data_IF_386988938530
#
_entry.id   IF_386988938530
#
_cell.length_a   1.000
_cell.length_b   1.000
_cell.length_c   1.000
_cell.angle_alpha   90.00
_cell.angle_beta   90.00
_cell.angle_gamma   90.00
#
_symmetry.space_group_name_H-M   'P 1'
#
loop_
_entity.id
_entity.type
_entity.pdbx_description
1 polymer ?
#
# COMPACT_ATOMS: atom_id res chain seq x y z
N UNK A 1 31.13 0.27 47.23
CA UNK A 1 30.95 -0.73 46.08
C UNK A 1 29.99 -1.25 46.62
N UNK A 2 28.51 -1.21 45.53
CA UNK A 2 27.51 -1.77 45.73
C UNK A 2 27.02 -2.83 44.16
N UNK A 3 26.62 -3.83 44.77
CA UNK A 3 26.48 -4.76 44.33
C UNK A 3 25.52 -4.72 42.85
N UNK A 4 26.16 -4.99 41.70
CA UNK A 4 25.66 -4.79 40.29
C UNK A 4 24.50 -5.98 40.23
N UNK A 5 23.14 -5.62 41.09
CA UNK A 5 21.85 -6.79 40.92
C UNK A 5 22.18 -7.07 39.16
N UNK A 6 22.44 -8.23 39.09
CA UNK A 6 21.98 -8.98 37.45
C UNK A 6 20.90 -8.59 37.11
N UNK A 7 20.71 -7.29 36.06
CA UNK A 7 19.79 -7.24 35.22
C UNK A 7 19.66 -8.13 34.46
N UNK A 8 18.41 -8.80 34.51
CA UNK A 8 17.90 -9.73 33.35
C UNK A 8 17.99 -9.26 31.95
N UNK A 9 18.61 -9.62 31.06
CA UNK A 9 18.27 -9.01 29.41
C UNK A 9 17.04 -9.04 29.02
N UNK A 10 16.58 -8.17 28.45
CA UNK A 10 15.48 -7.43 27.83
C UNK A 10 15.26 -9.10 26.80
N UNK A 11 13.90 -9.05 26.10
CA UNK A 11 13.61 -9.46 25.19
C UNK A 11 14.31 -9.49 23.87
N UNK A 12 14.23 -8.10 24.15
CA UNK A 12 14.88 -7.16 23.05
C UNK A 12 16.50 -7.99 22.64
N UNK A 13 17.27 -7.91 24.37
CA UNK A 13 18.11 -8.08 23.86
C UNK A 13 18.76 -9.52 23.74
N UNK A 14 18.06 -10.32 24.24
CA UNK A 14 17.75 -12.08 24.18
C UNK A 14 17.92 -12.16 22.61
N UNK A 15 16.63 -11.56 21.68
CA UNK A 15 16.70 -11.92 20.41
C UNK A 15 17.60 -11.68 19.74
N UNK A 16 18.26 -10.20 19.80
CA UNK A 16 19.70 -9.83 18.96
C UNK A 16 20.44 -10.56 19.31
N UNK A 17 20.47 -11.16 20.70
CA UNK A 17 21.83 -12.56 21.02
C UNK A 17 21.93 -13.78 20.26
N UNK A 18 20.31 -13.92 20.02
CA UNK A 18 20.32 -15.03 19.10
C UNK A 18 20.18 -15.08 17.80
N UNK A 19 19.51 -14.09 17.15
CA UNK A 19 19.74 -13.86 15.76
C UNK A 19 21.56 -12.87 15.20
N UNK A 20 22.10 -13.04 16.31
CA UNK A 20 23.76 -12.38 15.67
C UNK A 20 24.42 -13.76 15.52
N UNK A 21 24.02 -14.92 16.13
CA UNK A 21 24.70 -16.05 15.58
C UNK A 21 24.41 -16.63 14.08
N UNK A 22 23.02 -16.36 13.80
CA UNK A 22 22.46 -17.31 12.99
C UNK A 22 23.05 -16.54 11.41
N UNK A 23 23.31 -18.08 10.76
CA UNK A 23 24.01 -17.94 9.05
C UNK A 23 22.56 -18.07 8.22
N UNK A 24 21.27 -18.23 8.81
CA UNK A 24 20.18 -18.52 7.54
C UNK A 24 19.04 -17.82 8.18
N UNK A 25 17.94 -18.17 7.65
CA UNK A 25 16.52 -18.78 8.44
C UNK A 25 16.72 -19.28 9.54
N UNK A 26 15.81 -19.33 10.57
CA UNK A 26 15.62 -19.80 11.64
C UNK A 26 14.22 -20.26 11.78
N UNK A 27 13.45 -21.46 12.40
CA UNK A 27 12.46 -21.74 12.71
C UNK A 27 11.79 -20.63 14.13
N UNK A 28 10.79 -19.84 13.97
CA UNK A 28 10.17 -19.39 14.98
C UNK A 28 10.20 -20.32 16.37
N UNK A 29 9.97 -21.23 16.53
CA UNK A 29 9.98 -22.44 17.38
C UNK A 29 11.04 -22.58 18.08
N UNK A 30 12.44 -22.31 16.94
CA UNK A 30 13.71 -22.54 17.61
C UNK A 30 14.12 -21.65 18.68
N UNK A 31 13.84 -20.39 17.96
CA UNK A 31 14.11 -19.16 19.02
C UNK A 31 13.50 -19.25 19.95
N UNK A 32 12.10 -19.53 19.83
CA UNK A 32 10.96 -19.64 21.13
C UNK A 32 11.53 -19.73 22.20
N UNK A 33 11.58 -21.22 22.07
CA UNK A 33 12.95 -22.19 22.95
C UNK A 33 14.26 -21.81 23.45
N UNK A 34 15.03 -21.18 22.79
CA UNK A 34 16.46 -20.80 23.31
C UNK A 34 15.82 -19.20 24.03
N UNK A 35 14.98 -18.45 23.41
CA UNK A 35 14.61 -17.01 24.37
C UNK A 35 13.94 -18.00 25.85
N UNK A 36 12.98 -19.10 25.84
CA UNK A 36 12.56 -19.90 27.30
C UNK A 36 13.83 -20.39 28.33
N UNK A 37 15.18 -20.83 27.28
CA UNK A 37 16.03 -20.78 28.00
C UNK A 37 16.41 -20.12 29.15
N UNK A 38 16.72 -19.10 27.89
CA UNK A 38 17.32 -17.59 28.37
C UNK A 38 16.78 -17.06 29.60
N UNK A 39 15.25 -16.89 29.62
CA UNK A 39 14.89 -16.25 30.00
C UNK A 39 13.50 -17.04 30.27
N UNK A 40 13.56 -17.59 31.27
CA UNK A 40 11.70 -18.64 32.26
C UNK A 40 10.62 -17.65 31.94
N UNK A 41 9.60 -17.70 31.22
CA UNK A 41 8.40 -17.17 31.36
C UNK A 41 7.65 -17.24 32.50
N UNK A 42 6.78 -16.58 33.65
CA UNK A 42 6.27 -17.27 34.64
C UNK A 42 4.16 -16.70 33.63
N UNK A 43 4.21 -16.31 32.78
CA UNK A 43 2.99 -16.41 31.66
C UNK A 43 2.67 -17.62 31.78
N UNK A 44 0.89 -17.69 31.48
CA UNK A 44 -0.14 -18.70 31.63
C UNK A 44 0.32 -19.54 30.54
N UNK A 45 1.03 -18.95 29.32
CA UNK A 45 1.42 -19.59 28.20
C UNK A 45 2.33 -18.47 27.79
N UNK A 46 3.99 -19.15 28.62
CA UNK A 46 5.19 -18.75 27.83
C UNK A 46 5.58 -18.70 26.31
N UNK A 47 5.30 -20.01 25.84
CA UNK A 47 5.25 -20.04 24.23
C UNK A 47 4.34 -18.88 23.51
N UNK A 48 3.46 -17.92 24.01
CA UNK A 48 2.18 -17.05 23.40
C UNK A 48 2.99 -16.08 23.60
N UNK A 49 3.67 -15.49 24.42
CA UNK A 49 3.75 -14.33 25.21
C UNK A 49 5.86 -14.52 24.31
N UNK A 50 6.31 -15.46 24.07
CA UNK A 50 7.69 -15.26 23.03
C UNK A 50 7.54 -15.48 21.84
N UNK A 51 6.18 -15.47 21.07
CA UNK A 51 5.86 -15.31 19.52
C UNK A 51 5.38 -13.84 19.59
N UNK A 52 4.80 -13.22 20.47
CA UNK A 52 4.33 -11.63 20.81
C UNK A 52 5.40 -10.71 20.37
N UNK A 53 6.95 -11.14 21.66
CA UNK A 53 8.36 -10.98 21.34
C UNK A 53 8.51 -10.59 20.11
N UNK A 54 8.79 -11.78 19.86
CA UNK A 54 9.50 -12.24 17.94
C UNK A 54 8.48 -11.19 16.88
N UNK A 55 7.23 -11.49 17.25
CA UNK A 55 6.58 -10.53 16.30
C UNK A 55 6.85 -8.93 16.48
N UNK A 56 6.77 -8.22 17.37
CA UNK A 56 6.85 -7.26 17.91
C UNK A 56 8.75 -6.79 17.27
N UNK A 57 9.44 -7.83 17.15
CA UNK A 57 10.92 -7.50 16.51
C UNK A 57 10.52 -7.75 15.17
N UNK A 58 9.81 -7.82 14.12
CA UNK A 58 9.42 -8.04 13.14
C UNK A 58 9.49 -6.60 12.34
N UNK A 59 10.10 -6.45 11.08
CA UNK A 59 10.80 -4.97 10.77
C UNK A 59 11.77 -4.34 11.50
N UNK A 60 12.09 -4.54 13.14
CA UNK A 60 13.42 -4.26 13.94
C UNK A 60 14.51 -4.93 14.22
N UNK A 61 14.22 -6.29 13.96
CA UNK A 61 15.59 -6.93 14.20
C UNK A 61 15.39 -8.13 13.62
N UNK A 62 14.74 -8.64 12.93
CA UNK A 62 13.86 -9.78 12.10
C UNK A 62 13.06 -9.55 11.20
N UNK A 63 12.68 -10.20 9.62
CA UNK A 63 11.11 -10.64 8.99
C UNK A 63 10.69 -12.04 9.10
N UNK A 64 9.83 -11.79 8.48
CA UNK A 64 9.18 -13.77 8.45
C UNK A 64 9.24 -13.77 6.86
N UNK A 65 9.99 -14.80 6.58
CA UNK A 65 9.84 -15.52 5.46
C UNK A 65 8.26 -16.62 5.27
N UNK A 66 7.98 -17.09 6.09
CA UNK A 66 7.17 -17.25 6.23
C UNK A 66 6.02 -17.49 7.62
N UNK A 67 4.65 -18.15 8.49
CA UNK A 67 4.38 -17.80 9.60
C UNK A 67 5.36 -18.54 10.59
N UNK A 68 5.84 -19.43 10.47
CA UNK A 68 6.94 -19.77 11.32
C UNK A 68 8.81 -19.79 11.16
N UNK A 69 9.18 -18.96 10.03
CA UNK A 69 10.23 -19.15 9.81
C UNK A 69 10.64 -17.55 9.78
N UNK A 70 12.13 -16.91 10.24
CA UNK A 70 12.48 -15.53 10.46
C UNK A 70 13.69 -15.38 9.67
N UNK A 71 13.82 -14.43 9.26
CA UNK A 71 15.05 -13.94 8.92
C UNK A 71 16.00 -12.77 9.71
N UNK A 72 16.93 -12.95 10.20
CA UNK A 72 17.93 -11.65 10.82
C UNK A 72 17.55 -10.50 9.75
N UNK A 73 17.85 -8.95 9.67
CA UNK A 73 17.79 -8.35 8.87
C UNK A 73 19.07 -7.78 8.43
N UNK A 74 19.86 -8.50 9.17
CA UNK A 74 21.43 -8.11 8.17
C UNK A 74 21.77 -9.34 6.93
N UNK A 75 20.90 -10.25 6.87
CA UNK A 75 20.75 -11.12 5.83
C UNK A 75 19.69 -10.77 5.17
N UNK A 76 18.16 -10.43 5.34
CA UNK A 76 18.11 -9.42 4.49
C UNK A 76 18.47 -8.66 3.49
N UNK A 77 19.20 -7.81 4.16
CA UNK A 77 19.72 -6.51 3.44
C UNK A 77 21.21 -7.21 2.71
N UNK A 78 21.40 -7.97 3.25
CA UNK A 78 23.35 -8.75 2.81
C UNK A 78 23.05 -8.51 1.35
N UNK A 79 24.26 -7.80 0.67
CA UNK A 79 24.15 -7.77 -0.76
C UNK A 79 23.33 -7.35 -1.38
N UNK A 80 22.05 -6.88 -1.22
CA UNK A 80 20.69 -5.95 -1.54
C UNK A 80 21.23 -4.99 -1.68
N UNK A 81 20.81 -4.47 -3.10
CA UNK A 81 21.06 -3.32 -4.22
C UNK A 81 19.63 -2.48 -4.62
N UNK A 82 19.95 -1.10 -4.88
CA UNK A 82 19.45 -0.31 -5.40
C UNK A 82 19.73 0.59 -6.01
N UNK A 83 19.08 1.84 -7.14
CA UNK A 83 19.70 2.66 -7.52
C UNK A 83 18.74 4.25 -7.29
N UNK A 84 19.79 5.16 -7.43
CA UNK A 84 18.80 6.44 -7.29
C UNK A 84 19.75 6.89 -9.01
N UNK A 85 18.04 7.80 -9.36
CA UNK A 85 18.71 8.29 -10.37
C UNK A 85 19.43 10.03 -9.70
N UNK A 86 20.15 10.71 -10.70
CA UNK A 86 20.77 11.38 -10.35
C UNK A 86 20.34 12.85 -10.96
N UNK A 87 19.66 13.88 -10.58
CA UNK A 87 19.59 14.94 -11.37
C UNK A 87 20.40 15.86 -11.65
N UNK A 88 20.52 16.85 -12.00
CA UNK A 88 21.81 17.84 -12.64
C UNK A 88 22.26 18.45 -10.94
N UNK A 89 21.44 18.81 -10.20
CA UNK A 89 21.75 19.72 -8.92
C UNK A 89 22.28 19.03 -8.77
N UNK A 90 21.86 17.59 -8.03
CA UNK A 90 22.97 16.60 -7.41
C UNK A 90 23.73 16.31 -8.10
N UNK A 91 24.52 16.51 -9.61
CA UNK A 91 25.37 15.79 -9.80
C UNK A 91 26.52 17.31 -9.44
N UNK A 92 26.06 18.19 -10.30
CA UNK A 92 26.95 19.85 -9.81
C UNK A 92 27.35 20.00 -8.71
N UNK A 93 26.36 19.82 -7.66
CA UNK A 93 26.57 20.22 -6.02
C UNK A 93 27.61 18.94 -5.65
N UNK A 94 27.27 17.43 -6.06
CA UNK A 94 28.08 16.62 -5.26
C UNK A 94 27.13 16.21 -4.42
N UNK A 95 25.77 16.08 -4.18
CA UNK A 95 25.37 16.52 -2.49
C UNK A 95 24.11 15.25 -2.99
N UNK A 96 24.10 13.98 -1.83
CA UNK A 96 23.41 13.16 -2.03
C UNK A 96 22.37 12.80 -0.43
N UNK A 97 21.04 13.30 -0.79
CA UNK A 97 20.61 13.12 0.47
C UNK A 97 20.48 11.98 1.32
N UNK A 98 21.05 11.67 2.53
CA UNK A 98 21.78 10.08 2.78
C UNK A 98 20.48 10.05 4.06
N UNK A 99 19.55 11.07 4.22
CA UNK A 99 18.53 10.21 5.48
C UNK A 99 17.23 10.07 4.51
N UNK A 100 17.03 10.95 3.38
CA UNK A 100 15.49 10.15 2.56
C UNK A 100 16.31 8.67 2.35
N UNK A 101 16.94 9.12 1.34
CA UNK A 101 17.46 7.93 0.55
C UNK A 101 17.78 6.27 1.23
N UNK A 102 18.82 6.70 2.53
CA UNK A 102 19.02 5.27 3.30
C UNK A 102 18.29 4.86 4.00
N UNK A 103 17.01 5.79 4.80
CA UNK A 103 16.50 5.38 6.41
C UNK A 103 16.05 3.91 5.73
N UNK A 104 15.68 3.26 5.03
CA UNK A 104 14.89 2.13 4.79
C UNK A 104 15.60 0.95 4.96
N UNK A 105 17.04 1.38 4.54
CA UNK A 105 18.20 0.31 4.41
C UNK A 105 19.28 0.66 5.45
N UNK A 106 19.22 0.83 6.58
CA UNK A 106 19.64 1.20 7.91
C UNK A 106 18.96 0.51 9.20
N UNK A 107 19.27 0.42 10.30
CA UNK A 107 19.49 -0.24 11.42
C UNK A 107 18.34 0.70 12.16
N UNK A 108 17.51 0.60 12.80
CA UNK A 108 16.54 1.55 13.32
C UNK A 108 17.26 3.07 13.97
N UNK A 109 17.49 4.05 14.09
CA UNK A 109 18.24 5.05 14.94
C UNK A 109 19.55 4.84 14.96
N UNK A 110 20.34 4.81 13.48
CA UNK A 110 21.33 4.28 12.93
C UNK A 110 21.81 5.60 13.03
N UNK A 111 23.00 6.03 13.93
CA UNK A 111 23.74 7.08 13.68
C UNK A 111 24.04 7.75 12.12
N UNK A 112 24.01 8.81 10.99
CA UNK A 112 24.25 8.88 9.86
C UNK A 112 25.92 9.48 9.98
N UNK A 113 26.35 9.78 11.12
CA UNK A 113 27.80 9.79 11.08
C UNK A 113 28.63 8.57 10.95
N UNK A 114 27.96 7.48 11.40
CA UNK A 114 28.51 6.16 11.15
C UNK A 114 28.64 5.54 10.17
N UNK A 115 27.90 6.77 8.98
CA UNK A 115 27.46 5.83 7.52
C UNK A 115 29.40 5.62 6.77
N UNK A 116 28.87 4.56 6.22
CA UNK A 116 30.60 3.77 5.50
C UNK A 116 30.41 4.00 4.18
N UNK A 117 30.77 5.06 2.93
CA UNK A 117 31.08 4.78 1.83
C UNK A 117 32.57 3.94 1.38
N UNK A 118 31.96 2.83 0.44
CA UNK A 118 33.44 2.31 0.16
C UNK A 118 33.49 2.14 -1.55
N UNK A 119 34.54 1.76 -2.40
CA UNK A 119 33.99 1.94 -3.86
C UNK A 119 33.96 0.29 -3.98
N UNK A 120 33.66 -0.25 -5.66
CA UNK A 120 34.04 -1.65 -5.72
C UNK A 120 35.20 -2.39 -5.14
N UNK A 121 36.08 -1.91 -4.85
CA UNK A 121 37.28 -2.08 -4.15
C UNK A 121 37.41 -2.55 -2.79
N UNK A 122 36.15 -1.79 -2.39
CA UNK A 122 36.19 -1.84 -0.92
C UNK A 122 36.88 -0.56 -0.21
N UNK A 123 37.47 0.30 -1.24
CA UNK A 123 38.79 1.29 -0.57
C UNK A 123 37.18 2.00 0.02
N UNK A 124 37.55 3.03 1.14
CA UNK A 124 36.84 3.67 1.55
C UNK A 124 36.52 4.99 0.67
N UNK A 125 35.71 5.89 0.34
CA UNK A 125 35.26 7.08 -0.04
C UNK A 125 34.95 8.06 1.05
N UNK A 126 36.30 8.88 0.93
CA UNK A 126 35.82 10.53 1.72
C UNK A 126 34.69 11.05 1.54
N UNK A 127 33.65 11.37 2.60
CA UNK A 127 32.71 12.75 2.41
C UNK A 127 32.66 13.23 3.79
N UNK A 128 31.68 14.20 3.70
CA UNK A 128 30.95 14.80 4.49
C UNK A 128 29.86 14.95 4.56
N UNK A 129 29.32 14.92 6.08
CA UNK A 129 27.83 15.54 5.99
C UNK A 129 27.52 16.69 6.30
N UNK A 130 26.63 17.12 5.44
CA UNK A 130 26.39 18.81 4.83
C UNK A 130 24.72 18.87 5.41
N UNK A 131 24.24 19.91 6.19
CA UNK A 131 23.27 20.25 6.11
C UNK A 131 22.50 20.84 5.35
N UNK A 132 21.52 20.74 4.48
CA UNK A 132 20.93 21.51 3.35
C UNK A 132 19.46 21.91 4.11
N UNK A 133 19.53 23.42 3.57
CA UNK A 133 18.02 23.99 4.54
C UNK A 133 17.30 24.08 2.93
N UNK A 134 16.16 23.70 3.10
CA UNK A 134 15.37 24.64 1.81
C UNK A 134 13.64 25.14 2.67
N UNK A 135 13.44 26.23 1.53
CA UNK A 135 12.61 26.79 2.31
C UNK A 135 11.21 25.83 1.62
N UNK A 136 9.98 25.68 1.63
CA UNK A 136 9.02 24.77 1.43
C UNK A 136 7.74 25.72 1.96
N UNK A 137 6.58 25.53 1.48
CA UNK A 137 5.41 26.05 1.71
C UNK A 137 4.38 25.04 1.70
N UNK A 138 4.16 24.91 3.07
CA UNK A 138 2.94 24.65 3.46
C UNK A 138 1.39 25.04 3.61
N UNK A 139 0.67 24.39 3.93
CA UNK A 139 -0.72 24.94 3.95
C UNK A 139 -0.44 25.89 5.43
N UNK A 140 0.16 25.38 6.42
CA UNK A 140 0.90 26.16 7.89
C UNK A 140 1.69 27.76 7.46
N UNK A 141 2.01 27.76 6.04
CA UNK A 141 3.29 29.24 5.49
C UNK A 141 4.72 28.25 5.41
N UNK A 142 5.14 29.14 5.08
CA UNK A 142 6.87 29.03 5.12
C UNK A 142 7.35 28.15 5.82
N UNK A 143 8.27 27.17 5.55
CA UNK A 143 8.67 26.19 6.94
C UNK A 143 9.76 25.92 6.12
N UNK A 144 11.19 26.28 7.19
CA UNK A 144 12.30 25.72 6.22
C UNK A 144 12.33 24.64 6.81
N UNK A 145 12.70 23.24 5.90
CA UNK A 145 13.41 22.01 6.01
C UNK A 145 14.78 21.47 6.05
N UNK A 146 15.40 21.28 6.53
CA UNK A 146 16.91 21.06 6.73
C UNK A 146 17.25 19.32 6.78
N UNK A 147 17.86 19.06 5.24
CA UNK A 147 18.37 17.61 5.34
C UNK A 147 19.61 17.52 5.22
N UNK A 148 20.32 16.12 5.67
CA UNK A 148 21.34 16.08 5.87
C UNK A 148 21.94 14.85 4.69
N UNK A 149 22.65 15.84 4.09
CA UNK A 149 23.60 15.73 2.92
C UNK A 149 25.04 14.90 3.00
N UNK A 150 25.33 13.93 2.20
CA UNK A 150 26.70 13.21 1.95
C UNK A 150 27.26 14.29 0.78
N UNK A 151 28.69 15.29 1.06
CA UNK A 151 29.31 15.74 -0.13
C UNK A 151 30.11 13.99 -0.54
N UNK A 152 29.59 14.26 -1.82
CA UNK A 152 30.48 13.08 -2.60
C UNK A 152 31.05 13.70 -3.74
N UNK A 153 30.82 15.24 -3.93
CA UNK A 153 31.61 15.87 -5.27
C UNK A 153 32.79 15.46 -5.79
N UNK A 154 34.01 15.17 -4.98
CA UNK A 154 34.89 14.95 -5.56
C UNK A 154 35.07 13.18 -5.57
N UNK A 155 34.59 12.80 -5.37
CA UNK A 155 33.94 11.11 -6.15
C UNK A 155 33.44 10.81 -7.42
N UNK A 156 32.36 12.45 -7.82
CA UNK A 156 31.30 12.23 -8.30
C UNK A 156 32.59 12.51 -9.63
N UNK A 157 33.52 13.49 -9.25
CA UNK A 157 34.28 14.02 -10.51
C UNK A 157 35.14 12.86 -10.76
N UNK A 158 35.98 12.03 -9.62
CA UNK A 158 36.72 10.69 -9.99
C UNK A 158 36.30 9.94 -11.00
N UNK A 159 34.60 9.77 -10.53
CA UNK A 159 33.88 9.23 -11.47
C UNK A 159 33.69 9.50 -12.68
N UNK A 160 33.86 10.30 -13.44
CA UNK A 160 33.00 11.53 -14.05
C UNK A 160 31.77 11.30 -14.32
N UNK A 161 31.09 11.43 -13.22
CA UNK A 161 29.82 11.28 -13.23
C UNK A 161 28.94 12.66 -13.76
N UNK A 162 27.92 12.03 -14.51
CA UNK A 162 26.86 13.20 -15.08
C UNK A 162 25.16 13.23 -14.36
N UNK A 163 24.54 14.20 -15.03
CA UNK A 163 22.98 14.07 -14.50
C UNK A 163 22.09 13.22 -15.42
N UNK A 164 22.68 12.03 -15.85
CA UNK A 164 21.57 10.92 -16.16
C UNK A 164 21.93 10.07 -15.68
N UNK A 165 23.24 9.53 -15.27
CA UNK A 165 24.02 8.37 -14.75
C UNK A 165 22.75 8.03 -13.60
N UNK A 166 23.11 6.91 -13.01
CA UNK A 166 22.57 6.40 -11.66
C UNK A 166 23.80 6.06 -10.84
N UNK A 167 23.77 6.24 -9.46
CA UNK A 167 24.30 5.96 -8.29
C UNK A 167 23.18 4.75 -7.87
N UNK A 168 24.53 3.71 -7.84
CA UNK A 168 24.10 2.36 -7.64
C UNK A 168 24.70 1.86 -5.69
N UNK A 169 23.89 1.58 -4.97
CA UNK A 169 24.04 1.19 -3.80
C UNK A 169 24.36 -0.09 -3.64
N UNK A 170 25.19 -0.67 -2.31
CA UNK A 170 24.92 -2.12 -2.30
C UNK A 170 25.58 -2.16 -0.97
N UNK A 171 24.35 -3.29 -0.16
CA UNK A 171 24.58 -3.17 1.53
C UNK A 171 25.39 -3.98 1.99
N UNK A 172 26.71 -3.64 2.27
CA UNK A 172 28.05 -4.50 2.22
C UNK A 172 27.74 -5.55 3.81
N UNK A 173 28.00 -4.19 4.41
CA UNK A 173 27.59 -4.65 6.15
C UNK A 173 26.72 -3.57 6.82
N UNK A 174 25.09 -4.12 6.75
CA UNK A 174 23.62 -3.42 7.34
C UNK A 174 23.95 -3.14 9.04
N UNK A 175 24.70 -3.70 9.17
CA UNK A 175 24.84 -3.32 11.22
C UNK A 175 25.47 -2.28 11.51
N UNK A 176 26.37 -2.18 10.53
CA UNK A 176 27.39 -1.25 11.02
C UNK A 176 27.28 0.19 9.46
N UNK A 177 26.18 -0.07 8.64
CA UNK A 177 25.92 0.78 7.68
C UNK A 177 26.90 1.65 6.93
N UNK A 178 27.55 0.19 6.35
CA UNK A 178 28.78 0.06 5.05
C UNK A 178 27.92 -0.26 3.52
N UNK A 179 28.30 0.24 2.73
CA UNK A 179 27.21 0.91 1.48
C UNK A 179 28.59 1.01 0.14
N UNK A 180 28.33 0.24 -0.40
CA UNK A 180 29.67 0.15 -1.37
C UNK A 180 28.58 0.92 -2.81
N UNK A 181 29.02 1.93 -3.22
CA UNK A 181 28.99 2.96 -4.32
C UNK A 181 29.47 2.65 -5.47
N UNK A 182 28.70 2.57 -6.59
CA UNK A 182 28.62 2.37 -8.25
C UNK A 182 28.43 3.48 -9.04
N UNK A 183 29.11 3.86 -10.12
CA UNK A 183 28.34 4.31 -10.97
C UNK A 183 27.84 3.52 -12.40
N UNK A 184 26.43 4.25 -12.65
CA UNK A 184 25.89 3.06 -14.00
C UNK A 184 26.11 4.24 -15.17
N UNK A 185 26.29 4.27 -16.34
CA UNK A 185 26.83 5.69 -17.24
C UNK A 185 25.29 5.01 -17.79
N UNK A 186 24.74 6.86 -17.84
CA UNK A 186 23.17 6.12 -18.84
C UNK A 186 23.63 5.27 -20.21
N UNK A 187 24.35 5.48 -21.09
CA UNK A 187 24.76 4.85 -22.37
C UNK A 187 24.78 3.62 -21.65
N UNK A 188 24.82 2.89 -20.69
CA UNK A 188 25.48 1.71 -20.40
C UNK A 188 24.23 1.00 -19.58
N UNK A 189 23.53 1.63 -19.51
CA UNK A 189 21.97 1.11 -18.28
C UNK A 189 21.35 0.42 -19.75
N UNK A 190 20.39 -0.84 -19.15
CA UNK A 190 19.89 -1.90 -20.00
C UNK A 190 18.02 -1.33 -19.11
N UNK A 191 17.59 -0.76 -20.00
CA UNK A 191 16.49 0.26 -19.58
C UNK A 191 15.44 -0.57 -19.55
N UNK A 192 14.76 -2.02 -20.21
CA UNK A 192 14.55 -3.04 -20.71
C UNK A 192 14.25 -3.86 -18.82
N UNK A 193 15.81 -4.25 -18.47
CA UNK A 193 16.38 -5.04 -17.49
C UNK A 193 15.50 -4.25 -16.40
N UNK A 194 15.95 -2.89 -16.28
CA UNK A 194 15.42 -1.89 -15.19
C UNK A 194 13.85 -2.03 -14.79
N UNK A 195 13.80 -1.84 -16.00
CA UNK A 195 11.48 -1.76 -16.22
C UNK A 195 11.37 -2.87 -15.42
N UNK A 196 12.19 -4.09 -16.01
CA UNK A 196 11.22 -5.73 -15.29
C UNK A 196 11.74 -5.63 -13.67
N UNK A 197 12.81 -5.12 -13.41
CA UNK A 197 12.90 -5.01 -11.93
C UNK A 197 12.17 -3.94 -11.50
N UNK A 198 12.20 -3.11 -11.64
CA UNK A 198 10.70 -1.67 -11.22
C UNK A 198 9.60 -2.51 -11.01
N UNK A 199 9.37 -3.18 -11.98
CA UNK A 199 7.87 -3.68 -11.88
C UNK A 199 7.92 -4.70 -11.48
N UNK A 200 8.94 -6.13 -10.91
CA UNK A 200 9.17 -7.12 -9.88
C UNK A 200 8.78 -6.58 -8.68
N UNK A 201 9.86 -5.51 -8.02
CA UNK A 201 9.97 -4.84 -6.81
C UNK A 201 8.19 -4.31 -6.37
N UNK A 202 7.69 -3.56 -7.24
CA UNK A 202 6.38 -2.76 -6.89
C UNK A 202 5.27 -4.29 -6.89
N UNK A 203 5.23 -5.16 -7.66
CA UNK A 203 4.30 -6.20 -7.40
C UNK A 203 4.80 -7.01 -6.57
N UNK A 204 5.92 -6.89 -5.55
CA UNK A 204 5.87 -7.35 -4.70
C UNK A 204 5.56 -6.80 -3.38
N UNK A 205 5.27 -5.25 -3.25
CA UNK A 205 4.91 -4.63 -2.55
C UNK A 205 3.41 -4.59 -2.47
N UNK A 206 2.80 -4.62 -3.65
CA UNK A 206 1.41 -4.77 -3.92
C UNK A 206 1.11 -5.60 -3.50
N UNK A 207 1.98 -7.25 -3.56
CA UNK A 207 1.24 -8.37 -2.90
C UNK A 207 0.76 -8.56 -1.61
N UNK A 208 2.54 -7.69 -0.62
CA UNK A 208 2.39 -7.42 0.53
C UNK A 208 0.91 -6.61 0.68
N UNK A 209 0.60 -5.56 0.13
CA UNK A 209 -0.44 -5.25 -0.01
C UNK A 209 -1.67 -5.57 0.16
N UNK A 210 -2.13 -5.99 -0.35
CA UNK A 210 -3.00 -7.43 -1.13
C UNK A 210 -3.48 -8.37 0.01
N UNK A 211 -2.65 -8.40 0.69
CA UNK A 211 -2.64 -9.41 2.25
C UNK A 211 -2.93 -9.03 3.27
N UNK A 212 -3.02 -7.56 3.57
CA UNK A 212 -2.88 -6.73 4.97
C UNK A 212 -4.37 -6.26 4.96
N UNK A 213 -4.92 -6.57 5.94
CA UNK A 213 -6.25 -6.39 6.71
C UNK A 213 -6.51 -5.11 6.49
N UNK A 214 -5.23 -4.19 7.05
CA UNK A 214 -5.67 -2.61 7.35
C UNK A 214 -5.42 -1.85 6.22
N UNK A 215 -5.17 -2.28 4.60
CA UNK A 215 -5.40 -1.70 3.54
C UNK A 215 -3.58 -0.76 3.20
N UNK A 216 -2.93 -0.73 4.74
CA UNK A 216 -1.75 -0.23 4.81
C UNK A 216 -0.57 -1.02 5.39
N UNK A 217 0.31 -1.58 4.62
CA UNK A 217 2.16 -1.84 5.35
C UNK A 217 2.67 -0.90 5.33
N UNK A 218 3.45 -1.25 6.61
CA UNK A 218 4.89 -0.24 7.07
C UNK A 218 6.37 -0.62 6.38
N UNK A 219 6.37 0.49 5.99
CA UNK A 219 7.79 0.49 4.99
C UNK A 219 8.66 -0.12 5.83
N UNK A 220 9.14 -0.06 7.23
CA UNK A 220 10.22 -0.75 7.90
C UNK A 220 9.68 -2.24 8.08
N UNK A 221 8.60 -2.69 7.74
CA UNK A 221 8.47 -4.09 7.87
C UNK A 221 8.71 -4.89 6.62
N UNK A 222 7.60 -3.84 5.51
CA UNK A 222 7.94 -4.13 3.96
C UNK A 222 9.29 -4.16 3.40
N UNK A 223 10.13 -3.41 3.12
CA UNK A 223 11.14 -3.33 2.47
C UNK A 223 11.78 -4.89 2.95
N UNK A 224 12.38 -4.63 4.19
CA UNK A 224 13.32 -5.62 4.13
C UNK A 224 12.71 -6.80 4.19
N UNK A 225 11.35 -7.24 4.09
CA UNK A 225 10.78 -8.30 3.45
C UNK A 225 10.84 -8.86 2.14
N UNK A 226 10.53 -7.71 1.18
CA UNK A 226 11.05 -7.85 -0.20
C UNK A 226 12.38 -8.05 -0.38
N UNK A 227 13.38 -7.43 0.04
CA UNK A 227 14.79 -7.97 -0.23
C UNK A 227 15.23 -9.36 -0.03
N UNK A 228 14.14 -9.50 1.20
CA UNK A 228 14.25 -11.25 1.27
C UNK A 228 13.83 -12.21 0.73
N UNK A 229 13.31 -11.73 -0.29
CA UNK A 229 12.58 -12.44 -0.91
C UNK A 229 12.87 -11.96 -2.00
N UNK A 230 13.32 -10.86 -2.77
CA UNK A 230 13.28 -10.38 -3.99
C UNK A 230 14.67 -11.16 -4.53
N UNK A 231 14.20 -12.16 -5.66
CA UNK A 231 15.15 -12.62 -6.43
C UNK A 231 16.22 -12.15 -7.06
N UNK A 232 17.68 -12.54 -7.10
CA UNK A 232 18.78 -11.90 -6.91
C UNK A 232 19.06 -10.58 -6.91
N UNK A 233 18.64 -10.48 -5.59
CA UNK A 233 18.86 -9.13 -5.16
C UNK A 233 19.89 -8.52 -5.04
N UNK A 234 21.28 -9.46 -5.30
CA UNK A 234 22.35 -8.56 -5.96
C UNK A 234 23.21 -8.52 -7.10
N UNK A 235 21.86 -8.89 -8.07
CA UNK A 235 22.16 -8.89 -9.38
C UNK A 235 21.66 -7.52 -9.72
N UNK A 236 21.15 -6.70 -10.88
CA UNK A 236 20.59 -5.76 -11.59
C UNK A 236 19.58 -4.89 -10.25
N UNK A 237 19.94 -3.61 -10.03
CA UNK A 237 19.41 -3.27 -8.86
C UNK A 237 18.08 -2.73 -9.35
N UNK A 238 17.03 -2.58 -8.39
CA UNK A 238 16.07 -1.66 -8.91
C UNK A 238 16.34 -0.10 -8.40
N UNK A 239 14.89 0.84 -9.03
CA UNK A 239 14.90 2.03 -8.45
C UNK A 239 14.99 1.72 -6.78
N UNK A 240 15.61 3.01 -6.19
CA UNK A 240 14.68 3.18 -4.53
C UNK A 240 13.35 2.69 -4.21
N UNK A 241 13.06 1.96 -3.39
CA UNK A 241 11.58 1.47 -3.42
C UNK A 241 10.87 3.09 -3.43
N UNK A 242 10.63 3.86 -2.68
CA UNK A 242 10.10 4.99 -2.75
C UNK A 242 9.75 5.51 -4.39
N UNK A 243 10.94 5.37 -5.30
CA UNK A 243 11.19 6.25 -6.64
C UNK A 243 10.06 4.71 -7.28
N UNK A 244 10.35 3.89 -7.13
CA UNK A 244 9.44 2.52 -7.82
C UNK A 244 8.03 2.79 -7.28
N UNK A 245 7.58 2.69 -6.24
CA UNK A 245 5.97 2.49 -5.81
C UNK A 245 5.34 4.09 -6.39
N UNK A 246 5.64 5.06 -6.42
CA UNK A 246 5.46 6.53 -6.33
C UNK A 246 5.15 6.54 -8.41
N UNK A 247 6.22 6.16 -8.93
CA UNK A 247 6.32 5.57 -10.37
C UNK A 247 4.83 4.59 -11.14
N UNK A 248 4.94 3.73 -10.35
CA UNK A 248 3.66 2.62 -10.56
C UNK A 248 2.29 2.91 -10.66
N UNK A 249 1.59 3.94 -9.35
CA UNK A 249 1.02 4.98 -9.64
C UNK A 249 0.04 3.65 -8.87
N UNK A 250 0.10 2.31 -8.52
CA UNK A 250 -1.35 1.47 -7.40
C UNK A 250 -1.21 1.91 -6.19
N UNK A 251 0.39 2.57 -5.59
CA UNK A 251 0.20 2.85 -4.43
C UNK A 251 0.98 3.80 -4.46
N UNK A 252 0.77 4.53 -3.03
CA UNK A 252 1.15 5.63 -2.62
C UNK A 252 2.15 5.41 -1.21
N UNK A 253 2.60 6.69 -0.65
CA UNK A 253 3.48 6.38 0.79
C UNK A 253 3.90 7.87 1.01
N UNK A 254 3.55 7.54 2.64
CA UNK A 254 4.12 9.15 3.32
C UNK A 254 5.32 8.00 3.48
N UNK A 255 6.17 7.99 3.15
CA UNK A 255 7.39 6.97 3.91
C UNK A 255 7.51 5.87 5.09
N UNK A 256 6.51 5.63 6.16
CA UNK A 256 6.39 5.21 7.30
C UNK A 256 5.33 4.16 6.31
N UNK A 257 4.09 4.52 5.58
CA UNK A 257 3.46 3.39 5.25
C UNK A 257 2.93 3.67 3.61
N UNK A 258 2.86 2.18 3.41
CA UNK A 258 2.57 1.50 1.92
C UNK A 258 1.30 1.72 2.17
N UNK A 259 0.38 2.11 1.24
CA UNK A 259 -1.37 2.26 1.14
C UNK A 259 -1.82 2.05 -0.53
N UNK A 260 -3.11 1.86 -0.78
CA UNK A 260 -3.22 1.94 -2.16
C UNK A 260 -3.76 3.27 -2.74
N UNK A 261 -3.43 4.09 -4.15
CA UNK A 261 -2.99 5.22 -4.59
C UNK A 261 -4.81 5.74 -4.38
N UNK A 262 -5.70 4.84 -4.24
CA UNK A 262 -6.88 4.91 -4.20
C UNK A 262 -7.77 5.05 -3.11
N UNK A 263 -7.01 4.82 -1.89
CA UNK A 263 -7.75 4.46 -0.60
C UNK A 263 -7.73 6.16 0.07
N UNK A 264 -8.74 6.89 -0.56
CA UNK A 264 -9.11 7.91 0.77
C UNK A 264 -9.25 7.65 2.05
N UNK A 265 -8.80 8.80 2.50
CA UNK A 265 -9.22 8.96 4.33
C UNK A 265 -10.57 8.27 4.27
N UNK A 266 -11.03 7.17 5.61
CA UNK A 266 -11.94 6.97 5.46
C UNK A 266 -13.22 7.87 6.06
N UNK A 267 -14.68 7.89 5.86
CA UNK A 267 -15.51 8.60 6.48
C UNK A 267 -16.05 9.04 7.76
N UNK A 268 -15.18 8.78 8.51
CA UNK A 268 -14.52 8.62 10.29
C UNK A 268 -14.00 9.50 10.21
N UNK A 269 -12.89 9.26 9.71
CA UNK A 269 -11.58 10.25 9.28
C UNK A 269 -11.95 11.69 9.08
N UNK A 270 -12.96 11.58 7.97
CA UNK A 270 -12.99 12.77 7.18
C UNK A 270 -14.06 13.78 7.43
N UNK A 271 -14.49 12.94 8.76
CA UNK A 271 -15.71 13.90 9.84
C UNK A 271 -14.40 14.69 10.79
N UNK A 272 -13.48 13.96 11.08
CA UNK A 272 -12.41 14.74 12.12
C UNK A 272 -11.60 15.41 10.85
N UNK A 273 -11.28 15.39 10.03
CA UNK A 273 -10.16 16.07 9.34
C UNK A 273 -11.14 17.58 8.55
N UNK A 274 -12.67 17.86 8.96
CA UNK A 274 -13.47 18.72 8.07
C UNK A 274 -12.87 20.32 8.45
N UNK A 275 -11.62 20.50 8.95
CA UNK A 275 -11.15 22.23 8.74
C UNK A 275 -9.53 22.09 7.95
N UNK A 276 -9.17 21.07 7.16
CA UNK A 276 -8.11 21.18 5.65
C UNK A 276 -8.74 20.81 4.66
N UNK A 277 -9.28 22.10 3.88
CA UNK A 277 -10.06 22.04 2.52
C UNK A 277 -8.97 21.49 1.51
N UNK A 278 -9.53 20.38 0.87
CA UNK A 278 -9.48 20.22 -0.68
C UNK A 278 -10.27 18.60 -0.93
N UNK A 279 -11.34 18.89 -1.09
CA UNK A 279 -12.09 17.21 -1.44
C UNK A 279 -11.78 16.74 -3.10
N UNK A 280 -10.51 15.24 -2.42
CA UNK A 280 -10.36 14.71 -3.49
C UNK A 280 -11.43 13.67 -3.75
N UNK A 281 -12.49 14.46 -4.74
CA UNK A 281 -13.53 13.32 -5.55
C UNK A 281 -13.16 12.76 -6.74
N UNK A 282 -13.49 11.41 -6.11
CA UNK A 282 -13.29 10.11 -7.52
C UNK A 282 -12.70 10.27 -8.43
N UNK A 283 -11.98 10.29 -9.21
CA UNK A 283 -11.31 10.65 -10.41
C UNK A 283 -12.29 9.98 -11.50
N UNK A 284 -13.72 10.92 -11.97
CA UNK A 284 -14.49 10.12 -13.11
C UNK A 284 -13.59 10.55 -14.41
N UNK A 285 -12.98 9.23 -15.57
CA UNK A 285 -12.18 9.32 -16.50
C UNK A 285 -13.26 9.85 -17.24
N UNK A 286 -12.48 10.94 -18.67
CA UNK A 286 -13.28 11.49 -19.71
C UNK A 286 -13.57 10.38 -20.32
N UNK A 287 -15.15 10.29 -20.69
CA UNK A 287 -16.31 9.49 -21.47
C UNK A 287 -16.09 9.85 -23.11
N UNK A 288 -16.08 8.54 -23.78
CA UNK A 288 -16.51 8.84 -25.04
C UNK A 288 -17.67 8.93 -25.51
N UNK A 289 -18.00 9.72 -26.73
CA UNK A 289 -19.86 9.89 -27.29
C UNK A 289 -20.29 8.51 -27.60
N UNK A 290 -19.44 7.28 -27.58
CA UNK A 290 -20.06 6.05 -27.57
C UNK A 290 -20.46 5.39 -26.19
N UNK A 291 -19.73 5.43 -25.22
CA UNK A 291 -19.94 4.82 -23.89
C UNK A 291 -21.08 5.78 -23.18
N UNK A 292 -21.26 6.92 -23.41
CA UNK A 292 -22.39 7.71 -22.96
C UNK A 292 -23.89 7.00 -23.59
N UNK A 293 -23.73 6.61 -24.65
CA UNK A 293 -25.39 6.18 -24.91
C UNK A 293 -25.21 4.23 -24.45
N UNK A 294 -24.34 3.92 -24.73
CA UNK A 294 -24.14 2.30 -24.50
C UNK A 294 -24.91 2.09 -22.46
N UNK A 295 -26.08 1.39 -22.38
CA UNK A 295 -26.77 1.09 -21.22
C UNK A 295 -26.02 -0.29 -20.51
N UNK A 296 -25.83 0.18 -19.21
CA UNK A 296 -25.28 -0.34 -18.08
C UNK A 296 -26.67 -1.11 -17.28
N UNK A 297 -26.48 -2.55 -17.31
CA UNK A 297 -27.54 -3.54 -16.76
C UNK A 297 -26.88 -4.16 -15.45
N UNK A 298 -27.63 -3.72 -14.60
CA UNK A 298 -27.17 -3.74 -13.25
C UNK A 298 -28.10 -5.08 -12.45
N UNK A 299 -27.37 -6.23 -11.64
CA UNK A 299 -28.51 -6.95 -11.10
C UNK A 299 -27.89 -6.11 -9.56
N UNK A 300 -29.48 -5.36 -9.04
CA UNK A 300 -29.17 -5.25 -7.77
C UNK A 300 -30.03 -5.93 -6.65
N UNK A 301 -29.01 -6.36 -5.31
CA UNK A 301 -30.01 -7.58 -4.41
C UNK A 301 -29.82 -6.85 -3.36
N UNK A 302 -30.52 -6.78 -2.33
CA UNK A 302 -30.36 -6.80 -0.83
C UNK A 302 -29.14 -7.54 -0.37
N UNK A 303 -28.11 -6.77 0.15
CA UNK A 303 -27.16 -7.76 0.71
C UNK A 303 -27.40 -8.98 1.89
N UNK A 304 -28.33 -8.61 2.83
CA UNK A 304 -28.70 -9.64 3.74
C UNK A 304 -29.75 -10.04 3.80
N UNK A 305 -30.71 -9.99 2.21
CA UNK A 305 -31.95 -10.87 1.92
C UNK A 305 -31.65 -10.87 0.38
N UNK A 306 -30.10 -11.22 -0.21
CA UNK A 306 -30.11 -11.86 -1.73
C UNK A 306 -31.65 -11.97 -2.79
N UNK A 307 -32.31 -13.14 -2.10
CA UNK A 307 -33.60 -13.33 -3.10
C UNK A 307 -34.56 -12.30 -3.45
N UNK A 308 -34.46 -10.89 -2.83
CA UNK A 308 -34.96 -9.62 -2.88
C UNK A 308 -34.07 -8.93 -4.07
N UNK A 309 -34.11 -8.72 -5.49
CA UNK A 309 -33.43 -8.07 -6.03
C UNK A 309 -34.19 -7.56 -7.74
N UNK A 310 -33.18 -6.59 -7.96
CA UNK A 310 -34.28 -6.08 -8.94
C UNK A 310 -32.62 -5.77 -10.22
N UNK A 311 -33.39 -5.31 -11.10
CA UNK A 311 -32.30 -5.06 -12.40
C UNK A 311 -32.58 -4.12 -12.83
N UNK A 312 -31.77 -3.20 -12.64
CA UNK A 312 -31.80 -1.69 -13.69
C UNK A 312 -30.83 -1.42 -14.53
N UNK A 313 -31.65 -1.09 -15.55
CA UNK A 313 -30.71 -0.33 -16.58
C UNK A 313 -30.68 0.89 -17.02
N UNK A 314 -29.10 1.36 -16.63
CA UNK A 314 -29.18 2.74 -16.68
C UNK A 314 -27.93 3.43 -17.93
N UNK A 315 -28.22 4.54 -18.29
CA UNK A 315 -27.09 4.81 -19.64
C UNK A 315 -25.74 5.24 -18.89
N UNK A 316 -24.76 5.16 -19.82
CA UNK A 316 -23.23 5.64 -19.24
C UNK A 316 -23.45 7.06 -19.19
N UNK A 317 -24.39 7.98 -19.66
CA UNK A 317 -24.56 9.58 -19.51
C UNK A 317 -24.98 9.93 -18.21
N UNK A 318 -25.59 8.94 -17.84
CA UNK A 318 -26.34 9.35 -16.46
C UNK A 318 -25.64 9.40 -15.02
N UNK A 319 -25.54 9.60 -13.90
CA UNK A 319 -25.04 9.79 -12.88
C UNK A 319 -25.05 8.78 -11.65
N UNK A 320 -24.37 8.82 -10.43
CA UNK A 320 -24.72 7.93 -9.34
C UNK A 320 -25.96 9.02 -8.92
N UNK A 321 -26.55 9.87 -9.13
CA UNK A 321 -27.69 10.31 -8.63
C UNK A 321 -28.82 10.02 -9.32
N UNK A 322 -28.79 9.68 -10.45
CA UNK A 322 -30.06 8.88 -11.38
C UNK A 322 -30.11 7.28 -10.79
N UNK A 323 -28.76 6.76 -10.62
CA UNK A 323 -28.74 5.07 -10.01
C UNK A 323 -29.54 5.26 -9.01
N UNK A 324 -29.28 5.84 -8.29
CA UNK A 324 -29.60 6.27 -6.73
C UNK A 324 -30.91 6.09 -6.65
N UNK A 325 -31.42 7.99 -7.48
CA UNK A 325 -33.03 7.55 -7.49
C UNK A 325 -33.81 6.37 -7.80
N UNK A 326 -33.16 5.77 -8.92
CA UNK A 326 -33.70 4.21 -9.53
C UNK A 326 -33.76 3.45 -9.02
N UNK A 327 -32.63 3.19 -8.07
CA UNK A 327 -33.11 2.49 -7.13
C UNK A 327 -33.88 2.43 -5.80
N UNK A 328 -33.73 3.66 -5.22
CA UNK A 328 -35.05 3.93 -4.41
C UNK A 328 -36.18 3.52 -4.49
N UNK A 329 -36.45 3.86 -6.12
CA UNK A 329 -37.64 3.44 -6.48
C UNK A 329 -38.12 2.06 -6.84
N UNK A 330 -37.11 1.65 -7.51
CA UNK A 330 -37.05 -0.05 -7.25
C UNK A 330 -37.26 -0.93 -6.47
N UNK A 331 -36.47 -0.50 -5.06
CA UNK A 331 -36.85 -1.02 -3.91
C UNK A 331 -37.78 -0.49 -2.61
N UNK A 332 -38.54 0.61 -3.55
CA UNK A 332 -39.91 1.42 -2.73
C UNK A 332 -39.38 2.05 -1.45
N UNK A 333 -38.08 2.59 -1.47
CA UNK A 333 -36.99 3.40 -0.31
C UNK A 333 -37.94 4.43 -0.41
N UNK A 334 -37.78 4.83 0.83
CA UNK A 334 -38.20 6.75 0.93
C UNK A 334 -36.88 7.75 -0.11
N UNK A 335 -37.74 8.54 -1.01
CA UNK A 335 -36.80 9.25 -1.92
C UNK A 335 -36.51 10.58 -1.64
N UNK A 336 -36.74 10.80 -0.39
CA UNK A 336 -37.39 12.25 -0.02
C UNK A 336 -36.02 13.13 1.67
N UNK A 337 -35.56 11.75 2.18
CA UNK A 337 -35.23 12.29 3.50
C UNK A 337 -33.78 11.64 3.59
N UNK A 338 -33.20 10.80 3.05
CA UNK A 338 -32.08 9.70 3.64
C UNK A 338 -31.29 9.86 2.74
N UNK A 339 -29.91 9.89 2.70
CA UNK A 339 -28.45 9.62 1.96
C UNK A 339 -28.18 8.46 1.55
N UNK A 340 -27.95 8.27 0.14
CA UNK A 340 -27.13 7.34 -0.18
C UNK A 340 -25.42 7.38 -0.47
N UNK A 341 -25.29 5.96 -0.62
CA UNK A 341 -23.73 6.09 -0.80
C UNK A 341 -23.39 4.84 -2.10
N UNK A 342 -22.38 5.03 -2.59
CA UNK A 342 -21.53 4.48 -3.18
C UNK A 342 -19.91 3.80 -3.44
N UNK A 343 -19.57 2.44 -3.54
CA UNK A 343 -18.49 2.34 -3.29
C UNK A 343 -18.19 1.19 -4.13
N UNK A 344 -17.21 0.58 -5.04
CA UNK A 344 -16.68 -0.12 -6.17
C UNK A 344 -15.81 -1.12 -5.69
N UNK A 345 -16.23 -2.09 -5.38
CA UNK A 345 -15.69 -3.24 -5.06
C UNK A 345 -14.67 -4.16 -5.56
N UNK A 346 -13.45 -4.10 -5.37
CA UNK A 346 -12.04 -4.54 -5.96
C UNK A 346 -12.03 -5.82 -5.64
N UNK A 347 -11.80 -7.20 -6.58
CA UNK A 347 -11.24 -8.08 -5.62
C UNK A 347 -10.13 -8.17 -5.11
N UNK A 348 -10.02 -8.97 -4.24
CA UNK A 348 -8.67 -8.48 -3.48
C UNK A 348 -7.92 -10.50 -3.81
N UNK A 349 -6.40 -10.06 -3.61
CA UNK A 349 -5.38 -11.48 -3.53
C UNK A 349 -6.01 -12.03 -4.72
N UNK A 350 -5.88 -11.66 -6.18
CA UNK A 350 -6.05 -12.12 -7.50
C UNK A 350 -4.84 -12.30 -8.19
N UNK A 351 -3.86 -13.15 -7.98
CA UNK A 351 -2.70 -13.69 -9.08
C UNK A 351 -1.67 -14.36 -7.85
N UNK A 352 -0.86 -14.89 -9.02
CA UNK A 352 0.18 -16.15 -8.04
C UNK A 352 0.94 -15.58 -7.21
N UNK A 353 1.29 -15.59 -6.01
CA UNK A 353 1.57 -14.78 -5.19
C UNK A 353 2.98 -14.69 -4.72
N UNK A 354 3.63 -13.97 -4.90
CA UNK A 354 4.97 -13.85 -4.77
C UNK A 354 5.86 -13.85 -3.94
N UNK A 355 5.44 -13.76 -2.80
CA UNK A 355 5.96 -13.91 -1.47
C UNK A 355 4.44 -14.82 -0.76
N UNK A 356 5.47 -15.80 -0.47
CA UNK A 356 4.65 -17.14 0.16
C UNK A 356 3.98 -17.10 1.79
N UNK A 357 3.63 -15.82 2.23
CA UNK A 357 3.48 -15.23 3.77
C UNK A 357 1.64 -15.85 3.72
N UNK A 358 1.62 -17.33 3.83
CA UNK A 358 0.01 -17.94 4.11
C UNK A 358 0.35 -17.59 5.84
N UNK A 359 -0.03 -16.02 5.81
CA UNK A 359 -0.97 -15.21 6.91
C UNK A 359 -2.45 -16.54 7.29
N UNK A 360 -2.37 -17.00 8.21
CA UNK A 360 -3.85 -17.74 8.87
C UNK A 360 -4.97 -16.88 8.29
N UNK A 361 -5.91 -16.99 7.21
CA UNK A 361 -6.80 -16.70 6.61
C UNK A 361 -7.84 -16.53 8.09
N UNK A 362 -7.57 -14.90 8.75
CA UNK A 362 -9.01 -14.25 9.30
C UNK A 362 -9.47 -14.15 8.04
N UNK A 363 -10.89 -14.61 7.45
CA UNK A 363 -11.83 -14.02 6.86
C UNK A 363 -11.56 -13.17 5.63
N UNK A 364 -10.53 -13.19 4.97
CA UNK A 364 -9.79 -12.00 4.21
C UNK A 364 -10.84 -11.41 3.71
N UNK A 365 -11.51 -9.89 3.78
CA UNK A 365 -12.43 -9.17 2.84
C UNK A 365 -12.16 -9.06 1.35
N UNK A 366 -12.45 -10.26 0.57
CA UNK A 366 -12.75 -10.54 -0.62
C UNK A 366 -12.43 -9.22 -1.26
N UNK A 367 -13.35 -8.20 -1.02
CA UNK A 367 -13.04 -6.99 -1.86
C UNK A 367 -12.46 -5.86 -1.15
N UNK A 368 -11.79 -4.51 -1.83
CA UNK A 368 -11.88 -3.52 -0.90
C UNK A 368 -12.87 -2.89 -1.38
N UNK A 369 -13.38 -1.84 -0.26
CA UNK A 369 -14.64 -0.63 -0.83
C UNK A 369 -13.72 0.64 -0.97
N UNK A 370 -13.37 0.92 -2.82
CA UNK A 370 -13.38 2.19 -3.32
C UNK A 370 -14.44 3.31 -3.11
N UNK A 371 -14.62 3.78 -2.27
CA UNK A 371 -15.73 5.19 -2.34
C UNK A 371 -16.00 5.90 -3.27
N UNK A 372 -16.95 6.19 -4.04
CA UNK A 372 -17.49 7.08 -5.35
C UNK A 372 -18.45 8.10 -4.77
N UNK A 373 -18.18 7.94 -3.63
CA UNK A 373 -18.93 9.46 -3.26
C UNK A 373 -20.47 8.94 -2.77
N UNK A 374 -21.00 9.83 -1.62
CA UNK A 374 -22.68 10.26 -1.31
C UNK A 374 -23.18 11.00 -2.07
N UNK A 375 -24.62 10.79 -2.14
CA UNK A 375 -25.94 11.29 -2.74
C UNK A 375 -26.74 11.91 -2.21
N UNK A 376 -27.18 13.06 -1.31
CA UNK A 376 -28.33 13.41 -1.19
C UNK A 376 -29.42 13.49 -1.67
N UNK A 377 -30.62 12.98 -0.55
CA UNK A 377 -31.82 12.83 -1.55
C UNK A 377 -32.80 13.80 -2.46
N UNK A 378 -31.53 15.10 -2.82
CA UNK A 378 -32.23 16.39 -3.64
C UNK A 378 -31.26 16.02 -4.39
N UNK A 379 -30.61 14.87 -4.74
CA UNK A 379 -29.58 14.66 -5.78
C UNK A 379 -28.32 15.16 -5.86
N UNK A 380 -27.81 16.20 -5.07
CA UNK A 380 -26.68 16.51 -4.78
C UNK A 380 -25.75 15.51 -4.15
N UNK A 381 -24.16 15.89 -3.41
CA UNK A 381 -23.64 14.95 -2.50
C UNK A 381 -22.17 15.16 -3.38
N UNK A 382 -21.15 14.54 -3.14
CA UNK A 382 -19.94 14.60 -4.15
C UNK A 382 -19.94 13.41 -5.01
N UNK A 383 -20.83 12.35 -4.73
CA UNK A 383 -20.62 11.54 -5.69
C UNK A 383 -21.90 11.74 -6.82
N UNK A 384 -22.49 12.26 -6.33
CA UNK A 384 -23.98 12.76 -7.05
C UNK A 384 -23.52 12.95 -9.19
N UNK A 385 -22.76 14.01 -9.05
CA UNK A 385 -22.16 14.13 -10.61
C UNK A 385 -21.69 12.91 -11.37
N UNK A 386 -20.80 12.11 -10.84
CA UNK A 386 -19.85 11.25 -11.31
C UNK A 386 -20.95 9.87 -12.32
N UNK A 387 -20.64 10.03 -13.50
CA UNK A 387 -21.34 9.57 -14.47
C UNK A 387 -21.00 8.13 -14.52
N UNK A 388 -22.12 7.28 -14.60
CA UNK A 388 -21.81 5.41 -14.70
C UNK A 388 -20.61 4.97 -15.80
N UNK A 389 -20.26 5.79 -17.07
CA UNK A 389 -19.65 5.25 -17.63
C UNK A 389 -18.21 6.00 -17.04
N UNK A 390 -18.07 6.89 -16.29
CA UNK A 390 -16.69 7.20 -15.87
C UNK A 390 -16.61 6.41 -14.67
N UNK A 391 -17.20 5.64 -14.31
CA UNK A 391 -16.54 4.58 -12.98
C UNK A 391 -15.84 3.78 -13.70
N UNK A 392 -15.40 3.11 -14.98
CA UNK A 392 -14.64 2.44 -15.88
C UNK A 392 -14.82 1.00 -15.26
N UNK A 393 -16.17 0.28 -15.38
CA UNK A 393 -17.07 -0.56 -15.07
C UNK A 393 -17.02 -1.58 -16.00
N UNK A 394 -15.94 -2.30 -15.48
CA UNK A 394 -16.70 -3.78 -16.31
C UNK A 394 -17.46 -5.05 -16.20
N UNK A 395 -17.96 -5.94 -17.13
CA UNK A 395 -19.30 -6.80 -16.79
C UNK A 395 -18.52 -7.83 -15.80
N UNK A 396 -19.03 -8.33 -14.50
CA UNK A 396 -19.14 -8.64 -13.67
C UNK A 396 -18.60 -7.64 -12.22
N UNK A 397 -18.42 -6.85 -12.63
CA UNK A 397 -17.36 -5.89 -11.50
C UNK A 397 -18.77 -5.45 -10.68
N UNK A 398 -18.28 -5.05 -9.57
CA UNK A 398 -19.68 -5.12 -8.02
C UNK A 398 -19.08 -3.56 -7.55
N UNK A 399 -20.79 -2.95 -7.18
CA UNK A 399 -21.08 -2.08 -6.46
C UNK A 399 -21.45 -2.26 -5.16
N UNK A 400 -21.11 -1.67 -4.06
CA UNK A 400 -21.95 -1.57 -2.73
C UNK A 400 -23.05 -0.21 -2.90
N UNK A 401 -23.78 -0.47 -2.63
CA UNK A 401 -24.58 0.71 -2.37
C UNK A 401 -25.65 0.99 -1.17
N UNK A 402 -25.37 1.89 -0.31
CA UNK A 402 -25.84 1.84 1.05
C UNK A 402 -26.96 3.02 1.28
N UNK A 403 -27.80 2.43 1.46
CA UNK A 403 -29.39 3.62 1.56
C UNK A 403 -29.42 3.92 2.88
N UNK A 404 -29.85 4.59 3.62
CA UNK A 404 -29.94 5.57 4.66
C UNK A 404 -29.04 4.95 5.55
N UNK A 405 -28.19 6.01 5.85
CA UNK A 405 -26.99 5.54 6.44
C UNK A 405 -27.58 5.92 8.29
N UNK A 406 -28.74 6.07 8.71
CA UNK A 406 -28.73 5.98 9.89
C UNK A 406 -28.81 3.86 10.13
N UNK A 407 -29.83 3.26 9.09
CA UNK A 407 -30.37 1.90 9.73
C UNK A 407 -29.73 1.29 8.40
N UNK A 408 -28.20 2.08 7.92
CA UNK A 408 -27.59 1.04 6.76
C UNK A 408 -27.94 0.21 5.96
N UNK A 409 -28.82 0.06 4.90
CA UNK A 409 -29.28 -0.68 4.46
C UNK A 409 -28.81 -0.65 3.07
N UNK A 410 -27.94 -1.90 3.21
CA UNK A 410 -27.04 -2.34 1.94
C UNK A 410 -27.39 -3.16 1.16
N UNK A 411 -26.76 -2.92 -0.10
CA UNK A 411 -27.08 -3.73 -1.77
C UNK A 411 -25.90 -4.00 -1.81
N UNK A 412 -26.30 -4.97 -2.94
CA UNK A 412 -25.13 -5.20 -3.72
C UNK A 412 -25.38 -4.92 -5.20
N UNK A 413 -24.42 -4.37 -6.02
CA UNK A 413 -25.03 -3.99 -7.16
C UNK A 413 -23.92 -5.04 -8.36
N UNK A 414 -24.39 -6.08 -9.26
CA UNK A 414 -23.61 -6.61 -9.87
C UNK A 414 -23.68 -6.35 -11.43
N UNK A 415 -22.74 -5.74 -12.52
CA UNK A 415 -22.76 -5.12 -13.51
C UNK A 415 -22.90 -6.58 -14.60
N UNK A 416 -24.27 -6.71 -15.29
CA UNK A 416 -24.08 -8.38 -15.51
C UNK A 416 -24.06 -7.81 -17.26
N UNK A 417 -24.21 -6.46 -18.22
CA UNK A 417 -24.37 -6.53 -19.50
C UNK A 417 -23.99 -4.82 -19.57
N UNK A 418 -22.90 -4.82 -20.81
CA UNK A 418 -22.87 -3.19 -21.72
C UNK A 418 -23.52 -3.22 -22.65
N UNK A 419 -24.71 -2.98 -22.99
CA UNK A 419 -25.07 -3.27 -24.34
C UNK A 419 -25.19 -1.47 -24.86
N UNK A 420 -26.06 -1.85 -26.39
CA UNK A 420 -26.32 -0.74 -27.34
C UNK A 420 -28.06 -0.33 -26.47
N UNK A 421 -28.15 0.76 -26.36
CA UNK A 421 -29.50 1.30 -26.41
C UNK A 421 -30.69 0.33 -26.86
N UNK A 422 -31.94 0.38 -26.74
CA UNK A 422 -32.73 -0.36 -27.01
C UNK A 422 -33.66 1.14 -28.17
N UNK A 423 -34.26 0.62 -29.44
CA UNK A 423 -35.17 2.24 -30.12
C UNK A 423 -35.63 3.04 -29.41
N UNK A 424 -35.81 3.81 -29.07
CA UNK A 424 -36.77 4.92 -27.90
C UNK A 424 -36.92 4.30 -26.86
N UNK A 425 -35.92 3.36 -26.00
CA UNK A 425 -35.51 3.30 -24.96
C UNK A 425 -35.95 4.54 -23.80
N UNK A 426 -36.49 4.44 -22.65
CA UNK A 426 -36.13 5.60 -21.43
C UNK A 426 -35.25 5.05 -20.65
N UNK A 427 -34.50 5.38 -19.99
CA UNK A 427 -33.73 5.39 -18.85
C UNK A 427 -33.47 6.66 -17.93
N UNK A 428 -32.87 5.92 -17.18
CA UNK A 428 -32.90 5.14 -15.81
C UNK A 428 -34.14 3.98 -16.33
N UNK A 429 -34.01 2.29 -15.85
CA UNK A 429 -35.43 1.91 -15.83
C UNK A 429 -35.00 0.54 -15.04
N UNK A 430 -36.09 -0.14 -14.40
CA UNK A 430 -36.40 -1.53 -13.78
C UNK A 430 -36.72 -2.55 -15.15
N UNK A 431 -35.93 -3.00 -15.19
CA UNK A 431 -35.95 -3.91 -16.26
C UNK A 431 -36.52 -5.26 -16.02
N UNK A 432 -36.11 -5.94 -14.80
CA UNK A 432 -36.93 -7.04 -14.14
C UNK A 432 -36.84 -6.79 -12.75
N UNK A 433 -37.89 -7.84 -11.92
CA UNK A 433 -37.59 -7.82 -10.11
C UNK A 433 -38.10 -9.42 -10.40
N UNK A 434 -37.87 -10.03 -8.93
CA UNK A 434 -38.38 -11.30 -8.26
C UNK A 434 -39.45 -10.69 -7.39
N UNK A 435 -41.08 -11.60 -7.59
CA UNK A 435 -41.63 -11.68 -6.34
C UNK A 435 -41.05 -11.71 -5.13
N UNK A 436 -41.36 -10.96 -3.99
CA UNK A 436 -41.24 -11.20 -2.76
C UNK A 436 -42.09 -12.68 -2.03
N UNK A 437 -40.91 -13.96 -1.89
CA UNK A 437 -41.71 -14.89 -1.02
C UNK A 437 -41.72 -14.17 0.52
N UNK A 438 -43.10 -13.97 0.77
CA UNK A 438 -43.27 -13.99 2.00
C UNK A 438 -43.65 -15.07 2.76
N UNK A 439 -42.46 -15.21 3.73
CA UNK A 439 -42.89 -16.51 4.71
C UNK A 439 -43.78 -17.02 5.22
N UNK A 440 -44.49 -15.60 5.07
CA UNK A 440 -46.35 -15.61 6.16
C UNK A 440 -47.18 -15.08 5.20
N UNK A 441 -47.29 -15.13 3.69
CA UNK A 441 -48.33 -14.45 3.42
C UNK A 441 -49.71 -15.48 3.84
N UNK A 442 -50.20 -15.02 4.63
CA UNK A 442 -51.78 -15.15 5.20
C UNK A 442 -52.46 -15.87 3.87
N UNK A 443 -52.51 -15.56 3.07
CA UNK A 443 -53.59 -15.86 1.47
C UNK A 443 -52.97 -16.50 0.67
N UNK A 444 -51.28 -16.79 0.92
CA UNK A 444 -50.69 -17.66 -0.05
C UNK A 444 -50.33 -19.49 0.83
N UNK A 445 -51.52 -19.16 1.99
CA UNK A 445 -51.59 -20.95 2.77
C UNK A 445 -53.00 -21.20 2.38
#
# INVERSE_FOLDING_TARGET
MASSKDKFPSYKEIITSILASAQGPLPVKEIVERMLALHPSQAKNPQRAMHQHIREANGLLLVYLDPNTVLPLRLAYNGARFRLPLDRETVNKGLVNIRESLHSYLPLVFPLEEIRFVDQTGSPIPFQIKPVSQKVTTIFGENTITSEHADLGAWFRSQKMYHNDHLLFTIVDWEKGVFQLEREPARQRDEKLLEQRNQLLVDMFFALLEHDVSEAIYSHQAVPTIYAHLPDKSGYPPYHWLIAILQDGRMTTDGWRIHYSDSGFSMFERLIQQEAGERAVAQTQPITSEQRKQVYRFKAELAYRPNIWRVVEIQGKHTLADLDLELRVAFDHDTFDHMGGFWKLVPRGGKEDPIPLKRRARKQAKYREIELGDVDPLGGGDGAGSKIAGLGLSVGDKLKYVYDFGDWIEHSLTLEAIEEPEPRGKYPREAGHNEPEYVDCVECR
#
